data_IF_563707721169
#
_entry.id   IF_563707721169
#
_cell.length_a   1.000
_cell.length_b   1.000
_cell.length_c   1.000
_cell.angle_alpha   90.00
_cell.angle_beta   90.00
_cell.angle_gamma   90.00
#
_symmetry.space_group_name_H-M   'P 1'
#
loop_
_entity.id
_entity.type
_entity.pdbx_description
1 polymer ?
#
# COMPACT_ATOMS: atom_id res chain seq x y z
N UNK A 1 2.20 5.89 -14.49
CA UNK A 1 1.42 4.90 -14.05
C UNK A 1 0.10 3.36 -14.46
N UNK A 2 0.02 2.83 -14.05
CA UNK A 2 -0.61 1.63 -14.67
C UNK A 2 -1.94 1.53 -14.93
N UNK A 3 -2.27 2.58 -13.77
CA UNK A 3 -4.12 2.76 -14.09
C UNK A 3 -4.58 1.23 -13.01
N UNK A 4 -3.75 0.53 -12.45
CA UNK A 4 -4.14 0.00 -11.31
C UNK A 4 -5.32 -0.05 -10.17
N UNK A 5 -4.71 1.68 -9.73
CA UNK A 5 -5.05 1.96 -8.34
C UNK A 5 -5.72 3.17 -9.20
N UNK A 6 -7.12 3.62 -8.12
CA UNK A 6 -7.79 4.68 -7.78
C UNK A 6 -7.40 5.75 -6.78
N UNK A 7 -7.68 6.84 -6.61
CA UNK A 7 -7.13 7.84 -5.76
C UNK A 7 -7.50 8.76 -5.61
N UNK A 8 -8.29 9.49 -4.42
CA UNK A 8 -9.50 10.24 -4.31
C UNK A 8 -8.95 11.43 -3.86
N UNK A 9 -7.57 11.49 -3.34
CA UNK A 9 -7.01 12.91 -2.91
C UNK A 9 -6.27 13.59 -4.50
N UNK A 10 -6.68 14.58 -5.02
CA UNK A 10 -5.88 14.68 -6.43
C UNK A 10 -5.14 16.12 -5.46
N UNK A 11 -5.68 17.08 -4.67
CA UNK A 11 -5.04 18.05 -4.16
C UNK A 11 -3.84 17.56 -3.05
N UNK A 12 -3.65 16.54 -3.12
CA UNK A 12 -2.53 16.28 -1.79
C UNK A 12 -1.48 16.31 -3.15
N UNK A 13 0.08 16.80 -2.23
CA UNK A 13 1.29 16.92 -3.10
C UNK A 13 1.90 15.87 -3.75
N UNK A 14 2.41 15.60 -4.82
CA UNK A 14 2.82 14.91 -5.26
C UNK A 14 4.17 14.48 -5.43
N UNK A 15 4.68 13.20 -4.24
CA UNK A 15 6.21 13.63 -4.13
C UNK A 15 6.78 12.23 -3.83
N UNK A 16 8.61 12.17 -3.97
CA UNK A 16 9.12 11.10 -3.58
C UNK A 16 9.07 10.65 -2.06
N UNK A 17 9.08 9.11 -2.27
CA UNK A 17 9.36 8.36 -0.79
C UNK A 17 10.50 9.03 -0.17
N UNK A 18 11.63 9.34 -0.45
CA UNK A 18 12.16 10.01 0.34
C UNK A 18 12.25 11.48 0.64
N UNK A 19 11.48 11.99 -0.25
CA UNK A 19 10.71 13.77 -0.08
C UNK A 19 9.94 13.22 1.31
N UNK A 20 9.16 12.48 0.81
CA UNK A 20 7.89 11.91 2.45
C UNK A 20 9.01 11.16 3.60
N UNK A 21 9.52 10.62 3.83
CA UNK A 21 10.42 10.27 4.64
C UNK A 21 11.61 11.22 5.14
N UNK A 22 11.80 12.38 4.21
CA UNK A 22 12.62 13.33 5.14
C UNK A 22 11.91 14.88 5.05
N UNK A 23 10.72 14.90 4.84
CA UNK A 23 9.29 16.13 5.41
C UNK A 23 9.73 16.38 7.02
N UNK A 24 9.64 17.47 7.17
CA UNK A 24 9.79 18.31 8.42
C UNK A 24 8.92 18.23 9.39
N UNK A 25 7.70 17.77 8.82
CA UNK A 25 5.99 17.05 9.61
C UNK A 25 6.06 15.90 9.64
N UNK A 26 6.05 15.52 10.95
CA UNK A 26 5.73 13.87 11.68
C UNK A 26 4.38 13.42 10.92
N UNK A 27 3.35 13.90 11.12
CA UNK A 27 2.19 14.07 10.44
C UNK A 27 1.76 14.85 9.01
N UNK A 28 1.69 14.19 7.73
CA UNK A 28 1.02 14.51 6.36
C UNK A 28 0.85 13.55 5.67
N UNK A 29 -0.05 14.34 4.70
CA UNK A 29 -1.01 13.52 3.46
C UNK A 29 -0.20 13.68 1.94
N UNK A 30 0.43 12.75 1.22
CA UNK A 30 1.26 13.00 0.25
C UNK A 30 0.26 11.62 -1.19
N UNK A 31 0.47 12.10 -2.09
CA UNK A 31 0.34 11.48 -3.27
C UNK A 31 1.97 10.84 -3.66
N UNK A 32 1.97 9.38 -3.86
CA UNK A 32 3.45 9.27 -4.86
C UNK A 32 3.12 8.35 -5.92
N UNK A 33 3.92 7.72 -6.97
CA UNK A 33 4.19 6.91 -7.71
C UNK A 33 5.57 5.42 -7.25
N UNK A 34 4.63 4.33 -6.75
CA UNK A 34 5.28 3.34 -6.28
C UNK A 34 5.31 1.70 -6.97
N UNK A 35 6.01 0.93 -6.42
CA UNK A 35 6.20 -0.13 -7.11
C UNK A 35 5.21 -1.42 -5.73
N UNK A 36 4.45 -2.10 -5.40
CA UNK A 36 4.48 -3.17 -4.70
C UNK A 36 5.11 -3.94 -4.37
N UNK A 37 6.81 -4.24 -3.69
CA UNK A 37 7.71 -5.25 -3.78
C UNK A 37 7.01 -6.52 -2.96
N UNK A 38 6.37 -6.32 -2.19
CA UNK A 38 5.53 -7.36 -1.12
C UNK A 38 4.77 -6.65 0.06
N UNK A 39 4.16 -7.77 0.08
CA UNK A 39 2.67 -7.62 1.43
C UNK A 39 2.90 -8.41 2.19
N UNK A 40 2.65 -8.12 3.39
CA UNK A 40 2.46 -9.72 4.52
C UNK A 40 1.08 -8.95 5.18
N UNK A 41 0.77 -10.41 5.72
CA UNK A 41 1.12 -12.15 5.59
C UNK A 41 0.79 -11.70 3.63
N UNK A 42 1.13 -13.10 2.85
CA UNK A 42 0.55 -13.40 1.56
C UNK A 42 -0.38 -14.13 1.24
N UNK A 43 -0.42 -14.80 2.22
CA UNK A 43 -1.94 -15.69 2.47
C UNK A 43 -2.98 -14.86 2.53
N UNK A 44 -4.62 -14.59 1.91
CA UNK A 44 -5.31 -14.18 2.02
C UNK A 44 -6.04 -14.32 3.51
N UNK A 45 -5.74 -15.63 3.35
CA UNK A 45 -6.36 -16.41 4.54
C UNK A 45 -6.37 -15.75 5.94
N UNK A 46 -5.20 -15.19 6.34
CA UNK A 46 -4.32 -14.45 7.26
C UNK A 46 -3.86 -12.76 7.66
N UNK A 47 -5.62 -12.48 6.35
CA UNK A 47 -5.17 -10.78 6.41
C UNK A 47 -6.20 -9.98 7.72
N UNK A 48 -6.70 -11.25 8.25
CA UNK A 48 -7.50 -11.12 9.22
C UNK A 48 -6.68 -11.28 10.16
N UNK A 49 -6.87 -10.28 11.60
CA UNK A 49 -6.22 -10.66 12.92
C UNK A 49 -7.42 -12.07 13.65
N UNK A 50 -7.11 -12.01 14.81
CA UNK A 50 -8.19 -13.22 15.68
C UNK A 50 -9.35 -12.28 16.04
N UNK A 51 -9.55 -10.41 15.68
CA UNK A 51 -10.89 -10.16 16.52
C UNK A 51 -11.68 -9.77 14.57
N UNK A 52 -11.13 -10.21 13.96
CA UNK A 52 -11.79 -9.77 12.42
C UNK A 52 -11.14 -8.48 11.86
N UNK A 53 -10.09 -8.01 12.14
CA UNK A 53 -9.54 -6.78 11.48
C UNK A 53 -8.47 -7.09 10.90
N UNK A 54 -8.77 -6.14 9.73
CA UNK A 54 -7.60 -6.34 8.86
C UNK A 54 -6.16 -5.74 9.13
N UNK A 55 -5.09 -6.38 8.99
CA UNK A 55 -3.62 -6.09 9.60
C UNK A 55 -2.85 -6.64 8.30
N UNK A 56 -2.38 -5.81 7.30
CA UNK A 56 -1.68 -5.82 6.57
C UNK A 56 -0.66 -4.84 6.41
N UNK A 57 0.71 -5.19 5.85
CA UNK A 57 1.97 -4.43 5.69
C UNK A 57 2.58 -4.90 3.87
N UNK A 58 2.61 -3.34 3.35
CA UNK A 58 4.09 -3.18 2.55
C UNK A 58 4.35 -2.86 2.60
N UNK A 59 5.75 -3.33 1.50
CA UNK A 59 6.75 -3.06 1.45
C UNK A 59 6.53 -1.98 -0.17
N UNK A 60 6.49 -0.79 -0.19
CA UNK A 60 6.60 0.63 -1.00
C UNK A 60 8.00 0.82 -1.80
N UNK A 61 8.23 0.82 -2.81
CA UNK A 61 9.17 1.62 -3.49
C UNK A 61 9.18 2.07 -4.74
N UNK A 62 10.56 3.23 -4.64
CA UNK A 62 10.28 4.23 -5.60
C UNK A 62 11.65 4.39 -6.03
N UNK A 63 11.92 5.11 -7.22
CA UNK A 63 13.17 5.52 -7.65
C UNK A 63 14.43 5.63 -6.23
N UNK A 64 13.79 6.21 -5.26
CA UNK A 64 14.69 6.98 -4.31
C UNK A 64 14.94 6.37 -3.15
N UNK A 65 13.86 5.42 -2.14
CA UNK A 65 13.47 4.88 -1.03
C UNK A 65 12.91 3.73 -1.77
N UNK A 66 12.62 2.89 -0.36
CA UNK A 66 12.09 1.93 0.27
C UNK A 66 11.38 2.42 1.65
N UNK A 67 9.81 2.21 1.62
CA UNK A 67 9.34 1.96 3.57
C UNK A 67 8.38 0.98 3.34
N UNK A 68 7.89 0.99 4.53
CA UNK A 68 7.04 -0.25 5.42
C UNK A 68 5.64 0.38 5.56
N UNK A 69 4.59 0.15 5.14
CA UNK A 69 3.70 1.08 5.05
C UNK A 69 2.21 0.20 5.61
N UNK A 70 1.66 0.50 6.80
CA UNK A 70 0.25 -0.33 6.81
C UNK A 70 -1.14 -0.16 5.49
N UNK A 71 -1.49 -1.37 5.06
CA UNK A 71 -2.78 -1.42 4.60
C UNK A 71 -4.54 -1.63 5.18
N UNK A 72 -5.04 -1.29 4.71
CA UNK A 72 -6.62 -1.60 5.27
C UNK A 72 -7.46 -2.37 4.15
N UNK A 73 -8.62 -2.92 4.54
CA UNK A 73 -9.76 -3.78 3.99
C UNK A 73 -10.34 -2.65 2.44
N UNK A 74 -10.27 -1.07 3.03
CA UNK A 74 -10.70 -0.35 1.69
C UNK A 74 -9.95 -0.14 0.61
N UNK A 75 -8.49 -0.85 0.72
CA UNK A 75 -7.79 -0.87 -0.35
C UNK A 75 -7.85 -1.90 -1.66
N UNK A 76 -8.76 -3.14 -1.01
CA UNK A 76 -8.88 -4.01 -2.01
C UNK A 76 -10.49 -3.36 -2.42
N UNK A 77 -10.76 -2.66 -2.12
CA UNK A 77 -12.29 -1.65 -2.70
C UNK A 77 -13.45 -2.76 -2.53
N UNK A 78 -13.55 -3.75 -1.50
CA UNK A 78 -14.49 -5.10 -1.28
C UNK A 78 -14.86 -4.71 0.24
N UNK A 79 -16.53 -4.87 0.64
CA UNK A 79 -16.85 -4.46 1.65
C UNK A 79 -17.31 -6.19 2.14
N UNK A 80 -17.08 -7.11 1.08
CA UNK A 80 -17.20 -8.27 1.52
C UNK A 80 -16.03 -9.50 0.81
N UNK A 81 -15.67 -10.33 1.88
CA UNK A 81 -14.73 -11.33 1.42
C UNK A 81 -14.98 -12.01 0.20
N UNK A 82 -14.26 -11.74 -0.90
CA UNK A 82 -13.81 -12.73 -2.15
C UNK A 82 -12.76 -13.03 -1.86
N UNK A 83 -12.40 -14.10 -1.15
CA UNK A 83 -10.80 -14.72 -1.06
C UNK A 83 -10.24 -14.79 -2.53
N UNK A 84 -10.94 -15.22 -3.66
CA UNK A 84 -10.77 -15.33 -4.98
C UNK A 84 -10.32 -14.02 -5.61
N UNK A 85 -11.06 -12.89 -5.24
CA UNK A 85 -10.92 -11.61 -6.05
C UNK A 85 -9.66 -11.12 -5.38
N UNK A 86 -9.59 -11.10 -3.97
CA UNK A 86 -8.60 -10.13 -3.49
C UNK A 86 -6.84 -11.31 -3.51
N UNK A 87 -6.97 -12.16 -3.96
CA UNK A 87 -5.69 -12.75 -4.10
C UNK A 87 -5.24 -12.74 -5.98
N UNK A 88 -6.44 -12.58 -6.81
CA UNK A 88 -6.11 -11.80 -8.13
C UNK A 88 -5.71 -10.49 -8.09
N UNK A 89 -6.25 -9.81 -7.53
CA UNK A 89 -5.88 -7.93 -6.70
C UNK A 89 -4.92 -8.14 -6.42
N UNK A 90 -4.53 -9.03 -5.23
CA UNK A 90 -2.50 -9.25 -4.84
C UNK A 90 -1.88 -9.50 -5.74
N UNK A 91 -1.96 -10.31 -7.15
CA UNK A 91 -1.00 -11.21 -8.02
C UNK A 91 -0.56 -9.73 -8.50
N UNK A 92 -2.18 -9.15 -9.82
CA UNK A 92 -2.07 -8.22 -10.03
C UNK A 92 -1.58 -6.59 -9.45
N UNK A 93 -1.32 -6.68 -8.39
CA UNK A 93 -0.59 -5.67 -7.26
C UNK A 93 0.88 -5.84 -7.66
N UNK A 94 1.56 -7.18 -7.64
CA UNK A 94 2.62 -7.37 -6.93
C UNK A 94 3.35 -7.99 -8.50
N UNK A 95 2.71 -7.96 -9.20
CA UNK A 95 3.27 -8.36 -11.05
C UNK A 95 3.18 -9.80 -11.33
N UNK A 96 2.47 -10.32 -10.38
CA UNK A 96 2.65 -11.99 -10.26
C UNK A 96 1.58 -12.31 -11.65
N UNK A 97 2.20 -13.38 -12.45
CA UNK A 97 1.68 -14.30 -13.87
C UNK A 97 0.61 -14.86 -13.33
N UNK A 98 -1.12 -15.33 -13.80
CA UNK A 98 -1.65 -15.93 -13.46
C UNK A 98 -1.25 -17.36 -14.43
N UNK A 99 -0.61 -17.26 -15.06
CA UNK A 99 -0.48 -18.68 -15.64
C UNK A 99 0.49 -19.36 -15.82
N UNK A 100 1.63 -18.58 -15.05
CA UNK A 100 2.92 -19.22 -14.91
C UNK A 100 3.84 -18.63 -13.20
N UNK A 101 3.40 -19.26 -12.60
CA UNK A 101 3.64 -18.58 -10.72
C UNK A 101 5.02 -18.42 -10.96
N UNK A 102 5.81 -18.72 -11.46
CA UNK A 102 7.37 -19.42 -11.35
C UNK A 102 8.14 -17.98 -12.04
N UNK A 103 7.40 -17.42 -12.84
CA UNK A 103 7.49 -16.04 -13.27
C UNK A 103 8.28 -15.21 -12.69
N UNK A 104 9.69 -14.95 -12.41
CA UNK A 104 9.84 -13.25 -11.96
C UNK A 104 8.67 -12.64 -12.00
N UNK A 105 8.32 -11.85 -10.75
CA UNK A 105 7.49 -11.13 -10.43
C UNK A 105 8.09 -9.63 -11.01
N UNK A 106 6.89 -8.65 -11.65
CA UNK A 106 7.85 -7.29 -12.36
C UNK A 106 6.37 -6.25 -11.85
N UNK A 107 6.03 -5.96 -10.30
CA UNK A 107 5.13 -5.25 -9.27
C UNK A 107 5.01 -3.77 -10.72
N UNK A 108 3.62 -3.59 -11.08
CA UNK A 108 3.45 -2.45 -11.67
C UNK A 108 4.09 -0.94 -10.89
N UNK A 109 4.08 0.42 -11.77
CA UNK A 109 4.27 1.22 -11.13
C UNK A 109 2.65 1.63 -11.15
N UNK A 110 2.26 2.06 -9.70
CA UNK A 110 0.92 2.73 -9.56
C UNK A 110 1.01 4.24 -8.43
N UNK A 111 -0.15 4.46 -8.60
CA UNK A 111 -0.19 6.13 -7.69
C UNK A 111 -1.44 5.68 -6.70
N UNK A 112 -0.46 6.06 -5.43
CA UNK A 112 -1.42 5.98 -3.80
C UNK A 112 -1.02 7.16 -2.88
N UNK A 113 -2.09 7.49 -2.37
CA UNK A 113 -2.06 8.46 -1.44
C UNK A 113 -1.36 7.43 0.26
N UNK A 114 -0.29 8.49 0.66
CA UNK A 114 0.23 8.01 2.00
C UNK A 114 0.14 8.70 2.77
N UNK A 115 0.04 9.01 4.13
CA UNK A 115 -0.29 9.02 5.05
C UNK A 115 0.70 8.69 6.16
N UNK A 116 1.60 9.22 6.34
CA UNK A 116 2.59 9.53 7.91
C UNK A 116 1.62 9.92 9.34
N UNK A 117 2.09 9.61 10.55
CA UNK A 117 1.42 9.88 11.34
C UNK A 117 2.54 9.08 12.12
N UNK A 118 2.71 9.26 13.68
CA UNK A 118 3.21 8.81 15.16
C UNK A 118 2.09 8.27 15.77
N UNK A 119 2.65 7.28 16.53
CA UNK A 119 1.86 6.51 17.68
C UNK A 119 2.18 6.68 18.80
N UNK A 120 3.33 7.21 19.25
CA UNK A 120 3.35 8.00 20.82
C UNK A 120 3.73 9.78 20.46
N UNK A 121 2.93 10.81 21.48
CA UNK A 121 3.41 11.60 20.98
C UNK A 121 4.71 12.00 21.90
N UNK A 122 5.29 11.38 23.04
CA UNK A 122 6.74 11.37 23.56
C UNK A 122 8.07 10.86 22.62
N UNK A 123 7.68 10.40 21.16
CA UNK A 123 8.72 10.07 20.65
C UNK A 123 7.55 9.69 19.16
N UNK A 124 7.53 11.17 18.78
CA UNK A 124 6.87 11.35 17.59
C UNK A 124 7.59 10.53 16.48
N UNK A 125 8.98 11.32 16.34
CA UNK A 125 9.63 10.32 15.26
C UNK A 125 10.46 8.90 15.21
N UNK A 126 10.26 8.46 16.20
CA UNK A 126 10.96 7.35 16.49
C UNK A 126 9.45 6.28 15.82
N UNK A 127 8.44 6.97 16.47
CA UNK A 127 7.06 5.98 16.81
C UNK A 127 6.17 6.53 14.87
N UNK A 128 7.10 7.46 14.60
CA UNK A 128 6.28 7.63 13.19
C UNK A 128 6.52 6.19 12.14
N UNK A 129 5.14 6.14 11.29
CA UNK A 129 5.06 5.18 10.72
C UNK A 129 3.97 5.27 9.41
N UNK A 130 3.87 4.68 8.05
CA UNK A 130 3.03 5.15 7.26
C UNK A 130 1.75 4.47 7.02
N UNK A 131 0.71 4.89 6.25
CA UNK A 131 -0.15 4.02 6.04
C UNK A 131 -0.83 4.65 4.24
N UNK A 132 -1.02 3.74 3.82
CA UNK A 132 -2.36 3.96 2.55
C UNK A 132 -3.57 4.42 2.99
N UNK A 133 -4.10 5.37 2.28
CA UNK A 133 -5.37 6.17 2.51
C UNK A 133 -5.91 6.15 1.21
N UNK A 134 -7.38 6.32 1.10
CA UNK A 134 -8.18 6.98 0.10
C UNK A 134 -7.50 6.57 -0.97
N UNK A 135 -7.10 5.16 -1.26
CA UNK A 135 -6.48 4.68 -2.76
C UNK A 135 -6.78 3.42 -2.84
N UNK A 136 -7.89 2.43 -3.67
CA UNK A 136 -7.56 1.57 -4.04
C UNK A 136 -7.65 0.60 -5.44
N UNK A 137 -7.54 -0.64 -5.55
CA UNK A 137 -7.81 -1.62 -6.26
C UNK A 137 -8.81 -1.20 -7.66
N UNK A 138 -8.76 -0.64 -8.74
CA UNK A 138 -9.21 -0.68 -9.43
C UNK A 138 -9.94 -2.05 -9.57
N UNK A 139 -11.44 -2.36 -9.98
CA UNK A 139 -11.74 -3.25 -10.06
C UNK A 139 -11.15 -4.05 -11.65
N UNK A 140 -10.89 -5.24 -11.49
CA UNK A 140 -11.17 -5.60 -13.44
C UNK A 140 -12.83 -6.12 -13.40
#
# INVERSE_FOLDING_TARGET
HSGITGVAHEDAPFVTLMDVLTYHNVTAKFRCVVRFIQVYPQDVRKFRDSDGKFKLLAILEDATARICVSLYAAFFGCDQIDEEGMVKKLNRLLGGDEMDPKLPRNPPWVQCCLFSFYRNKKDQWGSRRFRIFDTWITAS
#
